data_IF_027722298745
#
_entry.id   IF_027722298745
#
_cell.length_a   1.000
_cell.length_b   1.000
_cell.length_c   1.000
_cell.angle_alpha   90.00
_cell.angle_beta   90.00
_cell.angle_gamma   90.00
#
_symmetry.space_group_name_H-M   'P 1'
#
loop_
_entity.id
_entity.type
_entity.pdbx_description
1 polymer ?
#
# COMPACT_ATOMS: atom_id res chain seq x y z
N UNK A 1 3.84 2.45 4.59
CA UNK A 1 3.13 3.26 3.65
C UNK A 1 2.58 4.45 4.10
N UNK A 2 1.20 4.17 4.35
CA UNK A 2 0.26 5.47 5.08
C UNK A 2 0.64 5.55 6.93
N UNK A 3 1.20 5.01 7.25
CA UNK A 3 1.95 4.95 8.25
C UNK A 3 2.78 6.22 8.71
N UNK A 4 3.85 6.37 7.50
CA UNK A 4 4.74 7.57 7.67
C UNK A 4 4.12 9.21 7.21
N UNK A 5 2.28 9.11 7.30
CA UNK A 5 1.65 10.37 7.27
C UNK A 5 1.04 10.73 8.57
N UNK A 6 1.12 9.81 9.45
CA UNK A 6 0.66 10.28 10.88
C UNK A 6 1.29 11.01 11.56
N UNK A 7 0.97 11.85 12.12
CA UNK A 7 1.28 12.99 13.15
C UNK A 7 2.85 12.15 14.46
N UNK A 8 1.97 11.31 14.44
CA UNK A 8 3.41 10.32 15.20
C UNK A 8 3.16 8.83 14.27
N UNK A 9 4.28 8.80 13.64
CA UNK A 9 4.49 7.60 13.09
C UNK A 9 5.08 6.62 13.88
N UNK A 10 4.71 5.18 13.87
CA UNK A 10 5.39 3.90 14.40
C UNK A 10 7.07 3.86 14.53
N UNK A 11 7.93 3.94 15.25
CA UNK A 11 9.53 3.91 14.98
C UNK A 11 9.88 2.30 14.68
N UNK A 12 9.47 1.47 15.01
CA UNK A 12 9.58 -0.02 14.29
C UNK A 12 9.14 -0.04 12.74
N UNK A 13 8.16 0.75 12.29
CA UNK A 13 7.82 0.58 10.89
C UNK A 13 9.22 1.69 9.96
N UNK A 14 9.15 2.62 10.39
CA UNK A 14 10.44 3.73 10.27
C UNK A 14 11.51 2.98 10.24
N UNK A 15 12.17 2.62 10.95
CA UNK A 15 13.38 1.91 11.09
C UNK A 15 13.32 0.57 10.34
N UNK A 16 11.95 -0.21 9.80
CA UNK A 16 11.88 -1.21 8.70
C UNK A 16 12.25 0.06 7.27
N UNK A 17 11.42 0.36 7.06
CA UNK A 17 11.41 0.92 6.22
C UNK A 17 13.09 1.89 5.42
N UNK A 18 13.47 2.19 6.55
CA UNK A 18 14.71 3.02 6.17
C UNK A 18 15.87 1.18 5.88
N UNK A 19 15.78 0.74 6.68
CA UNK A 19 16.29 -0.64 6.45
C UNK A 19 16.10 -1.31 5.26
N UNK A 20 14.77 -1.45 4.54
CA UNK A 20 14.35 -2.53 3.62
C UNK A 20 14.45 -1.28 2.11
N UNK A 21 15.29 -0.24 2.00
CA UNK A 21 14.94 1.08 1.13
C UNK A 21 14.76 0.71 -0.24
N UNK A 22 15.75 0.30 -0.11
CA UNK A 22 16.48 -0.81 -1.66
C UNK A 22 15.53 -1.51 -2.14
N UNK A 23 14.84 -2.26 -1.86
CA UNK A 23 13.81 -3.32 -2.12
C UNK A 23 12.50 -2.98 -1.63
N UNK A 24 11.91 -1.47 -1.51
CA UNK A 24 10.54 -1.03 -1.42
C UNK A 24 10.35 -0.87 -2.79
N UNK A 25 8.68 -0.92 -2.78
CA UNK A 25 8.04 -0.78 -3.96
C UNK A 25 6.67 0.14 -3.88
N UNK A 26 5.88 0.79 -4.56
CA UNK A 26 5.04 1.65 -4.37
C UNK A 26 3.12 1.64 -5.28
N UNK A 27 2.69 0.56 -4.86
CA UNK A 27 1.81 0.72 -5.65
C UNK A 27 0.92 1.83 -5.93
N UNK A 28 0.38 2.57 -6.62
CA UNK A 28 -0.25 3.97 -7.27
C UNK A 28 -1.37 4.12 -6.73
N UNK A 29 -2.08 2.84 -6.57
CA UNK A 29 -3.19 2.88 -5.72
C UNK A 29 -3.11 3.33 -3.99
N UNK A 30 -1.85 2.79 -3.67
CA UNK A 30 -1.84 3.76 -2.43
C UNK A 30 -1.17 5.01 -2.38
N UNK A 31 -0.70 5.53 -3.31
CA UNK A 31 -0.81 7.17 -3.50
C UNK A 31 -2.38 7.63 -3.80
N UNK A 32 -3.08 6.98 -4.65
CA UNK A 32 -4.41 7.91 -4.79
C UNK A 32 -4.80 7.54 -3.17
N UNK A 33 -5.03 6.72 -2.49
CA UNK A 33 -5.47 6.36 -0.90
C UNK A 33 -4.73 8.04 -0.06
N UNK A 34 -3.66 8.46 -0.21
CA UNK A 34 -3.27 9.45 0.44
C UNK A 34 -3.51 10.69 -0.55
N UNK A 35 -3.49 10.75 -1.84
CA UNK A 35 -3.52 12.13 -2.42
C UNK A 35 -5.46 12.20 -1.87
N UNK A 36 -6.45 11.20 -1.54
CA UNK A 36 -8.02 11.78 -1.07
C UNK A 36 -7.95 11.82 0.09
N UNK A 37 -7.29 11.15 0.95
CA UNK A 37 -7.11 11.36 2.32
C UNK A 37 -6.72 12.99 3.10
N UNK A 38 -5.34 13.59 2.04
CA UNK A 38 -5.01 15.14 1.77
C UNK A 38 -6.51 15.79 1.37
N UNK A 39 -6.95 15.37 0.15
CA UNK A 39 -8.37 16.57 0.02
C UNK A 39 -9.22 16.61 0.66
N UNK A 40 -10.16 15.40 2.08
CA UNK A 40 -10.42 15.27 2.61
C UNK A 40 -10.59 16.30 3.67
N UNK A 41 -9.11 16.60 4.05
CA UNK A 41 -8.76 17.18 4.85
C UNK A 41 -9.14 18.94 4.90
N UNK A 42 -8.87 19.30 3.48
CA UNK A 42 -8.75 20.76 3.04
C UNK A 42 -9.98 21.45 3.72
N UNK A 43 -9.77 22.63 4.31
CA UNK A 43 -8.41 23.78 4.43
C UNK A 43 -7.22 23.75 5.37
N UNK A 44 -6.88 22.34 6.50
CA UNK A 44 -6.56 22.15 7.23
C UNK A 44 -4.97 22.60 6.74
N UNK A 45 -4.29 23.32 7.58
CA UNK A 45 -2.72 22.88 7.18
C UNK A 45 -2.00 22.00 7.30
N UNK A 46 -2.22 21.19 7.88
CA UNK A 46 -1.93 19.89 7.60
C UNK A 46 -2.44 18.62 6.55
N UNK A 47 -3.05 19.79 5.45
CA UNK A 47 -3.00 18.96 4.35
C UNK A 47 -1.55 19.51 3.03
N UNK A 48 -0.98 20.45 3.09
CA UNK A 48 -0.20 21.14 2.61
C UNK A 48 0.93 20.51 3.01
N UNK A 49 1.44 19.84 4.16
CA UNK A 49 2.11 19.01 4.88
C UNK A 49 2.56 18.20 4.34
N UNK A 50 1.24 17.41 4.37
CA UNK A 50 0.93 16.27 3.85
C UNK A 50 1.06 15.97 2.14
N UNK A 51 0.73 17.09 1.50
CA UNK A 51 1.00 17.11 0.10
C UNK A 51 2.21 17.37 -0.50
N UNK A 52 3.08 18.20 0.20
CA UNK A 52 4.83 18.08 0.34
C UNK A 52 5.31 16.93 0.64
N UNK A 53 4.83 15.94 2.18
CA UNK A 53 5.13 14.46 1.97
C UNK A 53 5.14 13.13 1.12
N UNK A 54 3.83 13.77 -0.27
CA UNK A 54 3.53 12.57 -0.97
C UNK A 54 4.31 13.02 -2.18
N UNK A 55 4.78 14.77 -2.42
CA UNK A 55 6.00 14.85 -3.63
C UNK A 55 6.97 13.98 -3.05
N UNK A 56 7.43 14.16 -1.98
CA UNK A 56 9.14 13.23 -1.73
C UNK A 56 8.62 12.07 -1.87
N UNK A 57 7.76 11.56 -1.80
CA UNK A 57 7.40 9.86 -1.65
C UNK A 57 7.41 9.74 -2.94
N UNK A 58 6.67 10.62 -4.08
CA UNK A 58 7.09 10.14 -5.40
C UNK A 58 8.28 10.24 -6.46
N UNK A 59 8.79 11.27 -5.73
CA UNK A 59 10.07 11.41 -6.46
C UNK A 59 11.07 10.25 -6.07
N UNK A 60 10.99 9.46 -4.49
CA UNK A 60 11.75 8.79 -4.14
C UNK A 60 11.62 7.34 -4.73
N UNK A 61 10.37 7.21 -4.74
CA UNK A 61 9.66 5.74 -5.58
C UNK A 61 9.53 5.78 -7.06
N UNK A 62 10.48 6.63 -8.04
CA UNK A 62 9.86 7.20 -9.14
C UNK A 62 10.30 5.56 -10.49
N UNK A 63 11.11 5.46 -9.67
CA UNK A 63 11.14 3.82 -10.38
C UNK A 63 11.15 2.52 -9.70
N UNK A 64 10.17 2.79 -9.33
CA UNK A 64 10.07 1.54 -8.17
C UNK A 64 8.18 1.75 -7.84
N UNK A 65 7.32 2.27 -8.67
CA UNK A 65 5.96 2.33 -8.86
C UNK A 65 5.47 1.84 -10.05
N UNK A 66 4.22 1.09 -9.05
CA UNK A 66 3.96 0.33 -9.55
C UNK A 66 2.55 0.52 -10.00
N UNK A 67 1.91 0.35 -11.13
CA UNK A 67 0.24 0.80 -11.97
C UNK A 67 -0.43 -0.23 -11.29
N UNK A 68 -1.43 -0.16 -11.83
CA UNK A 68 -2.95 -1.30 -11.77
C UNK A 68 -2.97 -1.17 -12.85
N UNK A 69 -2.20 -2.27 -14.14
CA UNK A 69 -2.38 -2.43 -15.36
C UNK A 69 -3.28 -3.51 -15.85
N UNK A 70 -3.61 -3.82 -16.73
CA UNK A 70 -4.65 -5.19 -17.20
C UNK A 70 -4.13 -6.22 -16.99
N UNK A 71 -3.15 -6.68 -16.50
CA UNK A 71 -2.54 -7.75 -15.76
C UNK A 71 -3.06 -7.96 -14.87
N UNK A 72 -2.93 -6.98 -13.74
CA UNK A 72 -2.70 -6.57 -12.56
C UNK A 72 -4.84 -6.50 -12.57
N UNK A 73 -5.40 -6.16 -13.03
CA UNK A 73 -7.06 -5.81 -13.14
C UNK A 73 -7.39 -7.42 -13.48
N UNK A 74 -6.78 -8.60 -13.96
CA UNK A 74 -7.31 -9.75 -14.43
C UNK A 74 -6.93 -10.70 -13.15
N UNK A 75 -5.43 -10.21 -12.30
CA UNK A 75 -5.19 -10.51 -11.20
C UNK A 75 -5.79 -10.32 -10.03
N UNK A 76 -6.67 -9.28 -9.59
CA UNK A 76 -7.79 -8.66 -8.85
C UNK A 76 -8.93 -9.57 -8.96
N UNK A 77 -9.17 -9.73 -10.92
CA UNK A 77 -10.57 -10.92 -10.30
C UNK A 77 -10.38 -11.73 -9.76
N UNK A 78 -9.31 -13.08 -10.15
CA UNK A 78 -8.95 -14.18 -9.19
C UNK A 78 -8.62 -13.99 -7.44
N UNK A 79 -8.43 -13.15 -7.19
CA UNK A 79 -7.85 -13.00 -5.71
C UNK A 79 -9.54 -12.33 -5.11
N UNK A 80 -10.69 -11.71 -5.91
CA UNK A 80 -11.12 -11.41 -5.04
C UNK A 80 -12.43 -12.06 -5.08
N UNK A 81 -12.36 -12.73 -6.10
CA UNK A 81 -13.33 -14.15 -6.57
C UNK A 81 -13.15 -15.14 -5.41
N UNK A 82 -11.97 -15.54 -5.03
CA UNK A 82 -10.95 -16.53 -4.15
C UNK A 82 -11.29 -15.80 -2.59
N UNK A 83 -11.61 -15.03 -2.44
CA UNK A 83 -11.67 -14.17 -1.58
C UNK A 83 -13.45 -14.56 -0.92
N UNK A 84 -14.42 -13.79 -2.25
CA UNK A 84 -15.67 -14.28 -2.04
C UNK A 84 -16.33 -15.68 -1.42
N UNK A 85 -15.57 -16.82 -2.37
CA UNK A 85 -15.65 -18.27 -2.08
C UNK A 85 -15.35 -18.33 -0.93
N UNK A 86 -14.34 -17.94 0.11
CA UNK A 86 -13.57 -18.26 1.08
C UNK A 86 -14.72 -17.58 2.00
N UNK A 87 -15.99 -16.67 1.92
CA UNK A 87 -16.91 -15.79 2.41
C UNK A 87 -15.78 -14.57 3.40
N UNK A 88 -14.74 -14.33 2.86
CA UNK A 88 -13.99 -13.13 3.53
C UNK A 88 -14.18 -11.89 2.56
N UNK A 89 -14.14 -11.02 3.28
CA UNK A 89 -14.65 -9.80 2.64
C UNK A 89 -12.92 -8.90 2.49
N UNK A 90 -13.02 -8.56 1.32
CA UNK A 90 -11.66 -7.68 0.98
C UNK A 90 -11.99 -6.25 0.44
N UNK A 91 -11.63 -5.02 0.46
CA UNK A 91 -11.77 -4.19 -0.19
C UNK A 91 -11.07 -4.03 -2.04
N UNK A 92 -11.78 -3.46 -2.51
CA UNK A 92 -10.99 -2.55 -3.64
C UNK A 92 -10.01 -2.52 -3.71
N UNK A 93 -9.44 -1.52 -2.86
CA UNK A 93 -8.32 -1.21 -3.22
C UNK A 93 -7.13 -1.89 -2.20
N UNK A 94 -7.56 -2.49 -1.30
CA UNK A 94 -6.78 -3.67 -0.86
C UNK A 94 -6.50 -4.94 -1.78
N UNK A 95 -7.89 -5.19 -2.49
CA UNK A 95 -7.29 -6.21 -3.61
C UNK A 95 -6.62 -5.91 -4.77
N UNK A 96 -6.65 -4.77 -5.31
CA UNK A 96 -5.57 -4.06 -6.32
C UNK A 96 -4.30 -3.80 -6.14
N UNK A 97 -4.34 -3.57 -4.84
CA UNK A 97 -2.68 -3.73 -3.68
C UNK A 97 -2.34 -5.03 -4.06
N UNK A 98 -3.11 -6.07 -3.55
CA UNK A 98 -2.45 -7.28 -3.40
C UNK A 98 -2.05 -8.29 -4.96
N UNK A 99 -3.05 -7.83 -6.26
CA UNK A 99 -2.73 -7.91 -7.66
C UNK A 99 -1.88 -7.66 -7.95
N UNK A 100 -1.36 -6.13 -7.84
CA UNK A 100 0.13 -5.52 -7.82
C UNK A 100 1.22 -5.83 -7.71
N UNK A 101 0.85 -6.68 -6.04
CA UNK A 101 2.24 -7.38 -5.75
C UNK A 101 2.16 -8.72 -6.04
N UNK A 102 0.93 -9.17 -6.42
CA UNK A 102 1.26 -10.65 -7.37
C UNK A 102 1.82 -10.51 -8.81
N UNK A 103 1.45 -10.11 -9.42
CA UNK A 103 1.86 -9.79 -10.75
C UNK A 103 3.84 -9.39 -10.84
N UNK A 104 3.83 -8.82 -9.64
CA UNK A 104 5.54 -8.11 -9.90
C UNK A 104 6.49 -9.19 -9.10
N UNK A 105 5.58 -10.13 -8.11
CA UNK A 105 6.62 -10.77 -7.71
C UNK A 105 6.63 -10.88 -6.04
N UNK A 106 6.34 -9.49 -6.01
CA UNK A 106 6.35 -9.25 -4.65
C UNK A 106 6.07 -9.71 -2.97
N UNK A 107 6.39 -9.11 -2.28
CA UNK A 107 5.84 -9.54 -0.53
C UNK A 107 5.17 -8.08 -0.51
N UNK A 108 3.82 -8.66 0.76
CA UNK A 108 3.14 -7.28 0.85
C UNK A 108 3.71 -7.18 2.40
N UNK A 109 3.77 -5.81 2.30
CA UNK A 109 4.11 -5.26 3.76
C UNK A 109 2.72 -4.77 4.34
N UNK A 110 2.08 -5.13 4.89
CA UNK A 110 0.69 -4.54 5.54
C UNK A 110 0.86 -4.77 7.34
N UNK A 111 0.03 -3.76 7.74
CA UNK A 111 -0.26 -4.63 9.34
C UNK A 111 -1.79 -5.09 9.47
N UNK A 112 -2.14 -5.07 8.33
CA UNK A 112 -3.78 -5.90 8.43
C UNK A 112 -3.36 -7.44 7.74
N UNK A 113 -2.62 -8.11 8.35
CA UNK A 113 -2.04 -9.72 7.79
C UNK A 113 -3.52 -10.52 7.20
N UNK A 114 -4.39 -10.14 8.11
CA UNK A 114 -5.84 -10.87 8.33
C UNK A 114 -6.82 -11.25 6.63
N UNK A 115 -6.20 -9.59 6.36
CA UNK A 115 -7.57 -8.95 4.98
C UNK A 115 -6.73 -10.07 4.23
N UNK A 116 -5.51 -10.32 3.90
CA UNK A 116 -4.93 -10.24 2.80
C UNK A 116 -4.42 -12.16 2.90
N UNK A 117 -4.61 -12.48 3.94
CA UNK A 117 -4.54 -14.44 4.24
C UNK A 117 -5.03 -15.15 2.78
N UNK A 118 -5.92 -14.48 2.10
CA UNK A 118 -6.11 -15.58 1.08
C UNK A 118 -5.75 -15.19 -0.39
N UNK A 119 -4.83 -14.06 -0.37
CA UNK A 119 -4.51 -13.72 -1.74
C UNK A 119 -2.98 -14.75 -2.06
N UNK A 120 -2.97 -15.47 -1.18
CA UNK A 120 -1.46 -16.18 -1.45
C UNK A 120 -0.27 -15.42 -1.56
N UNK A 121 -0.33 -14.40 -0.95
CA UNK A 121 1.31 -13.38 -1.11
C UNK A 121 1.95 -13.70 0.53
N UNK A 122 3.54 -13.70 0.21
CA UNK A 122 4.17 -13.75 1.34
C UNK A 122 3.96 -12.14 2.09
N UNK A 123 3.32 -12.01 3.11
CA UNK A 123 2.87 -10.98 4.24
C UNK A 123 4.12 -10.90 5.12
N UNK A 124 4.25 -9.26 5.19
CA UNK A 124 5.12 -9.15 6.19
C UNK A 124 4.46 -8.04 6.99
N UNK A 125 4.95 -7.67 8.44
CA UNK A 125 4.65 -7.03 9.22
C UNK A 125 5.55 -6.27 9.53
N UNK A 126 5.89 -4.98 9.24
CA UNK A 126 6.70 -3.51 10.10
C UNK A 126 6.99 -3.48 11.80
N UNK A 127 5.67 -4.02 11.97
CA UNK A 127 5.28 -3.73 13.48
C UNK A 127 5.84 -4.58 14.55
N UNK A 128 6.31 -5.79 13.53
CA UNK A 128 6.79 -6.68 14.82
C UNK A 128 8.70 -6.75 14.39
N UNK A 129 8.93 -5.51 13.73
CA UNK A 129 10.74 -5.63 14.00
C UNK A 129 11.11 -4.44 15.01
#
# INVERSE_FOLDING_TARGET
MSETFKKAPDSAVIAWLVRHDAELALPTVAVAEIAFGIQKIRPDQRADRLEEGLVSWRRRFSDKMFAFTEEAALAYGDIMGDAARQGRRMSAPDGMIAAIARINGGRLATRNLKDFETTGLELISPWQF
#
